data_IF_882070579497
#
_entry.id   IF_882070579497
#
_cell.length_a   1.000
_cell.length_b   1.000
_cell.length_c   1.000
_cell.angle_alpha   90.00
_cell.angle_beta   90.00
_cell.angle_gamma   90.00
#
_symmetry.space_group_name_H-M   'P 1'
#
loop_
_entity.id
_entity.type
_entity.pdbx_description
1 polymer ?
#
# COMPACT_ATOMS: atom_id res chain seq x y z
N UNK A 1 9.31 8.26 -16.08
CA UNK A 1 9.71 8.13 -15.02
C UNK A 1 11.08 8.75 -14.53
N UNK A 2 10.72 9.86 -13.55
CA UNK A 2 11.80 11.04 -12.97
C UNK A 2 12.75 10.32 -12.62
N UNK A 3 13.88 10.87 -13.57
CA UNK A 3 15.54 10.10 -13.16
C UNK A 3 16.17 10.43 -11.50
N UNK A 4 15.35 11.50 -10.78
CA UNK A 4 15.44 11.55 -9.29
C UNK A 4 14.36 10.37 -8.48
N UNK A 5 13.83 9.63 -8.69
CA UNK A 5 12.59 8.49 -8.50
C UNK A 5 13.74 7.64 -8.65
N UNK A 6 14.43 7.09 -9.36
CA UNK A 6 15.50 6.29 -10.01
C UNK A 6 16.65 6.01 -8.48
N UNK A 7 17.27 7.25 -8.50
CA UNK A 7 18.19 7.44 -7.79
C UNK A 7 18.07 7.36 -6.79
N UNK A 8 16.71 7.84 -5.93
CA UNK A 8 16.43 7.46 -4.99
C UNK A 8 15.85 5.97 -4.70
N UNK A 9 15.23 5.52 -5.38
CA UNK A 9 15.23 3.86 -5.66
C UNK A 9 16.12 3.08 -4.80
N UNK A 10 17.15 3.73 -5.76
CA UNK A 10 19.09 2.70 -5.57
C UNK A 10 19.74 3.30 -4.04
N UNK A 11 18.99 4.31 -3.88
CA UNK A 11 19.92 4.34 -2.76
C UNK A 11 19.40 3.89 -1.35
N UNK A 12 17.78 3.99 -1.20
CA UNK A 12 16.95 3.11 -0.37
C UNK A 12 17.67 1.50 -0.27
N UNK A 13 17.38 1.37 -1.57
CA UNK A 13 18.16 -0.26 -2.29
C UNK A 13 19.18 -0.44 -1.55
N UNK A 14 20.16 0.28 -1.53
CA UNK A 14 21.52 0.07 -0.72
C UNK A 14 21.68 0.71 0.76
N UNK A 15 20.66 0.68 1.29
CA UNK A 15 19.62 0.99 2.75
C UNK A 15 20.42 2.15 3.35
N UNK A 16 20.37 3.43 2.17
CA UNK A 16 20.02 4.75 3.32
C UNK A 16 18.62 4.93 3.69
N UNK A 17 18.59 5.88 4.53
CA UNK A 17 17.27 5.43 5.27
C UNK A 17 17.46 7.31 5.50
N UNK A 18 16.08 7.64 4.25
CA UNK A 18 15.88 9.52 5.14
C UNK A 18 14.06 9.76 5.19
N UNK A 19 13.74 10.28 6.07
CA UNK A 19 12.68 11.11 6.28
C UNK A 19 11.72 11.53 4.62
N UNK A 20 11.14 10.65 4.50
CA UNK A 20 10.54 11.25 3.37
C UNK A 20 9.09 11.34 3.06
N UNK A 21 8.21 12.77 2.65
CA UNK A 21 7.22 12.69 2.42
C UNK A 21 6.54 11.82 2.18
N UNK A 22 4.95 11.67 2.62
CA UNK A 22 4.05 10.71 1.82
C UNK A 22 3.89 10.90 0.40
N UNK A 23 3.93 12.14 -0.43
CA UNK A 23 3.93 12.49 -1.88
C UNK A 23 5.33 11.75 -2.44
N UNK A 24 6.52 11.73 -1.78
CA UNK A 24 7.47 11.19 -2.45
C UNK A 24 7.38 9.62 -2.29
N UNK A 25 6.65 9.38 -0.91
CA UNK A 25 6.90 7.52 -0.53
C UNK A 25 5.85 7.26 -1.63
N UNK A 26 4.83 7.53 -2.02
CA UNK A 26 4.01 7.52 -2.85
C UNK A 26 4.29 7.04 -4.33
N UNK A 27 5.32 7.89 -4.88
CA UNK A 27 5.49 8.25 -6.43
C UNK A 27 6.77 6.73 -6.52
N UNK A 28 7.47 6.75 -5.10
CA UNK A 28 8.72 5.85 -4.82
C UNK A 28 8.07 4.11 -4.41
N UNK A 29 7.06 4.05 -4.41
CA UNK A 29 5.59 2.91 -4.18
C UNK A 29 5.72 2.15 -5.41
N UNK A 30 4.84 3.21 -6.83
CA UNK A 30 5.09 3.64 -8.11
C UNK A 30 5.83 2.50 -8.71
N UNK A 31 7.35 3.63 -8.74
CA UNK A 31 8.15 3.30 -9.31
C UNK A 31 9.04 1.78 -8.75
N UNK A 32 9.06 1.32 -7.54
CA UNK A 32 9.35 0.32 -7.13
C UNK A 32 8.42 -1.08 -7.49
N UNK A 33 7.04 -0.49 -7.69
CA UNK A 33 6.27 -2.14 -7.72
C UNK A 33 6.43 -1.93 -9.32
N UNK A 34 6.60 -1.00 -9.97
CA UNK A 34 7.25 -1.32 -11.29
C UNK A 34 8.30 -2.37 -11.53
N UNK A 35 9.58 -1.74 -11.44
CA UNK A 35 10.74 -2.33 -10.93
C UNK A 35 11.05 -3.60 -10.34
N UNK A 36 9.89 -3.87 -9.79
CA UNK A 36 9.89 -5.44 -9.12
C UNK A 36 10.99 -5.22 -7.97
N UNK A 37 11.38 -3.44 -7.40
CA UNK A 37 12.22 -3.33 -6.02
C UNK A 37 11.78 -3.74 -4.58
N UNK A 38 11.74 -5.26 -4.51
CA UNK A 38 10.79 -5.86 -3.20
C UNK A 38 11.73 -4.75 -1.93
N UNK A 39 12.55 -4.69 -1.75
CA UNK A 39 13.27 -3.79 -0.70
C UNK A 39 12.50 -2.78 -0.69
N UNK A 40 12.98 -1.93 -1.50
CA UNK A 40 11.94 -0.59 -1.79
C UNK A 40 10.42 -0.54 -1.65
N UNK A 41 10.15 -1.15 -1.88
CA UNK A 41 8.70 -1.49 -1.92
C UNK A 41 8.20 -1.52 -0.01
N UNK A 42 9.15 -2.45 0.74
CA UNK A 42 8.67 -3.22 1.59
C UNK A 42 9.34 -1.59 2.70
N UNK A 43 10.39 -1.13 2.45
CA UNK A 43 10.42 0.52 3.18
C UNK A 43 9.68 1.19 2.80
N UNK A 44 9.00 1.56 1.98
CA UNK A 44 8.22 2.33 1.17
C UNK A 44 6.72 1.97 2.03
N UNK A 45 6.39 0.83 2.26
CA UNK A 45 4.89 0.54 2.65
C UNK A 45 5.23 0.81 4.36
N UNK A 46 6.31 0.40 4.96
CA UNK A 46 6.74 0.62 6.03
C UNK A 46 6.97 2.11 6.95
N UNK A 47 7.34 2.62 5.52
CA UNK A 47 7.40 4.83 6.01
C UNK A 47 6.44 4.96 5.76
N UNK A 48 5.00 4.65 4.96
CA UNK A 48 3.71 5.11 4.87
C UNK A 48 3.26 4.70 6.51
N UNK A 49 3.29 3.65 6.96
CA UNK A 49 2.42 3.08 8.07
C UNK A 49 2.94 4.27 9.11
N UNK A 50 4.29 4.37 9.45
CA UNK A 50 5.26 4.88 10.40
C UNK A 50 5.09 6.35 10.69
N UNK A 51 4.75 6.92 9.14
CA UNK A 51 4.89 8.89 9.08
C UNK A 51 3.27 9.07 9.29
N UNK A 52 3.64 9.85 10.31
CA UNK A 52 2.17 10.64 11.22
C UNK A 52 1.68 11.46 9.92
N UNK A 53 2.10 12.30 9.13
CA UNK A 53 1.70 12.91 7.93
C UNK A 53 0.62 12.12 6.93
N UNK A 54 0.80 10.99 6.86
CA UNK A 54 0.39 10.08 6.43
C UNK A 54 -1.31 9.88 6.08
N UNK A 55 -1.85 10.36 5.35
CA UNK A 55 -3.29 10.97 5.78
C UNK A 55 -4.30 9.51 6.34
N UNK A 56 -4.95 9.92 6.80
CA UNK A 56 -6.38 8.85 7.14
C UNK A 56 -6.85 8.57 5.57
N UNK A 57 -6.71 6.81 5.64
CA UNK A 57 -7.28 5.92 4.25
C UNK A 57 -8.16 6.39 3.83
N UNK A 58 -8.67 7.36 2.84
CA UNK A 58 -10.17 6.62 2.29
C UNK A 58 -9.61 5.63 0.53
N UNK A 59 -10.91 5.92 0.39
CA UNK A 59 -10.85 4.85 -0.76
C UNK A 59 -10.16 5.21 -2.09
N UNK A 60 -9.76 6.14 -2.13
CA UNK A 60 -8.73 6.75 -3.46
C UNK A 60 -6.84 6.08 -2.73
N UNK A 61 -6.43 6.08 -1.22
CA UNK A 61 -5.49 5.06 -0.88
C UNK A 61 -5.73 3.93 -1.01
N UNK A 62 -6.90 3.72 -0.50
CA UNK A 62 -7.53 1.76 -0.75
C UNK A 62 -7.00 1.90 -2.47
N UNK A 63 -7.28 2.02 -3.31
CA UNK A 63 -7.58 2.09 -4.62
C UNK A 63 -5.91 1.51 -4.74
N UNK A 64 -5.05 2.66 -4.38
CA UNK A 64 -3.88 2.58 -4.60
C UNK A 64 -3.03 1.88 -4.39
N UNK A 65 -3.21 1.46 -3.16
CA UNK A 65 -2.17 0.21 -2.41
C UNK A 65 -2.99 -0.85 -2.68
N UNK A 66 -3.91 -1.13 -2.91
CA UNK A 66 -4.39 -2.69 -3.88
C UNK A 66 -3.58 -2.87 -5.20
N UNK A 67 -3.54 -1.35 -5.71
CA UNK A 67 -3.29 -1.61 -7.47
C UNK A 67 -1.86 -1.55 -7.43
N UNK A 68 -0.79 -1.25 -6.47
CA UNK A 68 0.53 -1.40 -6.31
C UNK A 68 1.51 -1.88 -5.59
N UNK A 69 0.73 -3.23 -5.36
CA UNK A 69 1.58 -4.21 -4.40
C UNK A 69 2.09 -3.82 -3.36
N UNK A 70 1.01 -2.50 -2.65
CA UNK A 70 0.85 -1.63 -1.24
C UNK A 70 0.42 -2.71 -0.31
N UNK A 71 0.12 -4.39 -0.53
CA UNK A 71 -0.56 -4.99 0.51
C UNK A 71 0.21 -5.51 1.98
N UNK A 72 1.20 -4.37 2.42
CA UNK A 72 1.31 -4.44 3.78
C UNK A 72 0.76 -3.20 4.32
N UNK A 73 0.57 -1.94 3.94
CA UNK A 73 -0.23 -0.97 3.72
C UNK A 73 -1.04 -0.99 3.94
N UNK A 74 -1.74 -1.39 3.09
CA UNK A 74 -3.41 -2.45 2.94
C UNK A 74 -3.61 -3.08 4.19
N UNK A 75 -2.70 -3.78 4.43
CA UNK A 75 -3.33 -4.83 5.95
C UNK A 75 -3.17 -4.21 6.54
N UNK A 76 -2.41 -3.20 7.25
CA UNK A 76 -2.36 -2.16 8.38
C UNK A 76 -3.64 -1.79 8.44
N UNK A 77 -4.06 -0.69 7.01
CA UNK A 77 -5.29 0.02 7.57
C UNK A 77 -6.40 -0.93 7.47
N UNK A 78 -6.90 -1.98 6.81
CA UNK A 78 -8.07 -2.93 7.24
C UNK A 78 -8.09 -3.02 8.72
N UNK A 79 -6.96 -3.19 9.52
CA UNK A 79 -7.37 -3.73 11.22
C UNK A 79 -8.27 -2.23 11.91
N UNK A 80 -8.09 -1.92 10.93
CA UNK A 80 -8.63 -0.19 11.61
C UNK A 80 -10.15 -0.15 11.13
N UNK A 81 -10.40 -1.45 10.30
CA UNK A 81 -11.99 -1.29 9.88
C UNK A 81 -13.10 -1.71 10.69
N UNK A 82 -14.09 -0.81 11.11
CA UNK A 82 -14.78 -0.94 11.97
C UNK A 82 -15.70 -2.22 11.70
N UNK A 83 -16.19 -2.74 10.45
CA UNK A 83 -16.92 -3.75 10.10
C UNK A 83 -16.48 -4.60 8.35
N UNK A 84 -17.04 -5.41 8.25
CA UNK A 84 -16.96 -6.15 6.93
C UNK A 84 -17.59 -5.23 5.64
N UNK A 85 -18.62 -4.50 6.38
CA UNK A 85 -19.47 -3.97 5.56
C UNK A 85 -18.98 -2.81 5.06
N UNK A 86 -17.86 -1.61 5.79
CA UNK A 86 -17.29 -0.64 5.36
C UNK A 86 -16.38 -1.34 4.25
N UNK A 87 -15.78 -2.04 3.97
CA UNK A 87 -14.95 -3.40 3.04
C UNK A 87 -15.66 -3.58 1.90
N UNK A 88 -17.14 -4.03 1.85
CA UNK A 88 -17.69 -4.75 0.84
C UNK A 88 -18.15 -2.99 0.23
N UNK A 89 -18.13 -1.83 0.79
CA UNK A 89 -18.60 -0.60 0.23
C UNK A 89 -17.51 -0.58 -0.32
N UNK A 90 -16.26 -0.04 -0.43
CA UNK A 90 -15.04 0.44 -1.07
C UNK A 90 -14.88 -0.49 -2.00
N UNK A 91 -14.90 -2.16 -1.89
CA UNK A 91 -14.70 -3.37 -2.85
C UNK A 91 -15.55 -3.04 -4.06
N UNK A 92 -17.27 -2.38 -4.12
CA UNK A 92 -17.89 -2.56 -5.04
C UNK A 92 -17.74 -0.81 -5.73
N UNK A 93 -17.20 -0.52 -5.65
CA UNK A 93 -16.39 0.76 -6.08
C UNK A 93 -14.76 0.63 -6.96
N UNK A 94 -14.13 -0.56 -6.67
CA UNK A 94 -13.03 -0.79 -7.30
C UNK A 94 -13.01 -1.78 -8.53
N UNK A 95 -11.81 -1.97 -9.51
CA UNK A 95 -11.90 -2.58 -10.40
C UNK A 95 -11.04 -3.94 -9.88
N UNK A 96 -11.99 -4.72 -9.20
CA UNK A 96 -11.01 -5.82 -8.39
C UNK A 96 -10.17 -6.82 -9.33
N UNK A 97 -9.90 -6.92 -10.74
CA UNK A 97 -8.83 -7.32 -11.57
C UNK A 97 -8.15 -6.58 -11.90
N UNK A 98 -8.18 -5.65 -11.40
CA UNK A 98 -6.24 -4.88 -11.15
C UNK A 98 -5.94 -4.99 -10.04
N UNK A 99 -6.43 -5.33 -9.19
CA UNK A 99 -6.01 -5.73 -7.55
C UNK A 99 -4.89 -6.23 -8.02
N UNK A 100 -3.73 -6.69 -7.19
CA UNK A 100 -2.90 -7.25 -7.01
C UNK A 100 -3.54 -8.20 -6.30
N UNK A 101 -2.74 -9.74 -6.65
CA UNK A 101 -3.23 -11.19 -5.75
C UNK A 101 -2.65 -11.23 -4.31
N UNK A 102 -1.40 -10.37 -4.04
CA UNK A 102 -1.06 -10.31 -2.25
C UNK A 102 -2.52 -9.21 -1.57
N UNK A 103 -2.57 -8.36 -2.65
CA UNK A 103 -4.13 -7.52 -1.40
C UNK A 103 -5.46 -8.04 -1.85
N UNK A 104 -5.84 -8.92 -3.14
CA UNK A 104 -7.06 -9.74 -2.60
C UNK A 104 -6.69 -11.03 -1.79
N UNK A 105 -5.66 -11.08 -1.56
CA UNK A 105 -5.51 -11.92 -0.07
C UNK A 105 -5.76 -11.21 1.15
N UNK A 106 -5.37 -10.38 0.89
CA UNK A 106 -5.41 -9.05 2.31
C UNK A 106 -7.00 -9.06 2.80
N UNK A 107 -7.76 -9.06 1.50
CA UNK A 107 -9.21 -8.84 1.20
C UNK A 107 -10.23 -10.08 2.21
N UNK A 108 -9.66 -11.40 1.26
CA UNK A 108 -10.17 -12.39 1.89
C UNK A 108 -10.04 -12.78 3.30
N UNK A 109 -8.52 -13.05 3.80
CA UNK A 109 -8.59 -12.89 5.14
C UNK A 109 -9.14 -12.23 6.16
N UNK A 110 -9.64 -10.80 6.05
CA UNK A 110 -10.09 -10.14 6.46
C UNK A 110 -11.71 -10.63 6.54
N UNK A 111 -12.24 -10.95 5.50
CA UNK A 111 -13.89 -11.45 5.58
C UNK A 111 -13.65 -13.06 6.30
N UNK A 112 -12.51 -13.71 6.75
CA UNK A 112 -12.74 -14.96 6.76
C UNK A 112 -12.62 -14.45 9.02
N UNK A 113 -11.87 -14.13 8.93
CA UNK A 113 -11.56 -13.59 9.98
C UNK A 113 -12.34 -13.16 11.21
N UNK A 114 -13.57 -12.10 10.02
CA UNK A 114 -14.94 -11.41 10.75
C UNK A 114 -16.25 -12.21 10.32
N UNK A 115 -16.09 -13.49 9.92
CA UNK A 115 -17.32 -14.34 9.59
C UNK A 115 -16.80 -15.48 10.51
N UNK A 116 -15.95 -15.54 11.00
CA UNK A 116 -15.76 -16.89 11.97
C UNK A 116 -15.95 -16.08 13.62
N UNK A 117 -16.26 -14.84 13.35
CA UNK A 117 -17.07 -14.56 14.95
C UNK A 117 -18.22 -14.27 15.05
#
# INVERSE_FOLDING_TARGET
MDRELIEKSLQIAHGVREKLSYATLRQLLSAAALLDMKDVLRYCQSQIIMNADTPVMNEFQFRFASYRKGHIYLAHWMRNLKSIDELKGILKTLDLQKMTSESMKQCVKFFMINNSK
#
